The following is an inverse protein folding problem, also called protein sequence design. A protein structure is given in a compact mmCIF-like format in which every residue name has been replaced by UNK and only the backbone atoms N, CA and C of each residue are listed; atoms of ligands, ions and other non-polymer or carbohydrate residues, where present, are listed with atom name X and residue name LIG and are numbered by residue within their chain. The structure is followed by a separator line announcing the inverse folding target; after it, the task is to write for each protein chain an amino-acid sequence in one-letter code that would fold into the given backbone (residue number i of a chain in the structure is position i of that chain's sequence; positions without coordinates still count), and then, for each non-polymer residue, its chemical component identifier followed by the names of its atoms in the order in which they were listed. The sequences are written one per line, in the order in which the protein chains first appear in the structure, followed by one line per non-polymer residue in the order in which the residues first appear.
data_IF_137348063383
#
_entry.id   IF_137348063383
#
_cell.length_a   1.000
_cell.length_b   1.000
_cell.length_c   1.000
_cell.angle_alpha   90.00
_cell.angle_beta   90.00
_cell.angle_gamma   90.00
#
_symmetry.space_group_name_H-M   'P 1'
#
loop_
_entity.id
_entity.type
_entity.pdbx_description
1 polymer ?
#
# COMPACT_ATOMS: atom_id res chain seq x y z
N UNK A 1 10.27 3.76 5.99
CA UNK A 1 9.54 2.59 5.40
C UNK A 1 8.34 2.59 4.71
N UNK A 2 8.66 1.66 3.42
CA UNK A 2 8.02 1.94 1.99
C UNK A 2 7.32 0.82 1.95
N UNK A 3 5.76 0.78 2.00
CA UNK A 3 5.18 -0.33 2.02
C UNK A 3 4.35 -0.21 0.11
N UNK A 4 4.56 -1.65 -0.28
CA UNK A 4 4.09 -1.67 -1.89
C UNK A 4 2.73 -2.30 -1.73
N UNK A 5 1.88 -2.20 -3.08
CA UNK A 5 0.72 -2.15 -3.32
C UNK A 5 0.03 -3.47 -3.20
N UNK A 6 -0.94 -3.75 -3.18
CA UNK A 6 -1.72 -5.45 -3.47
C UNK A 6 -1.49 -6.22 -4.80
N UNK A 7 -1.22 -7.09 -4.59
CA UNK A 7 -0.21 -8.07 -6.30
C UNK A 7 0.95 -6.92 -6.53
N UNK A 8 1.51 -5.82 -5.68
CA UNK A 8 2.54 -5.58 -6.43
C UNK A 8 4.09 -6.04 -5.57
N UNK A 9 4.74 -5.23 -5.96
CA UNK A 9 6.23 -5.82 -4.98
C UNK A 9 7.13 -4.75 -4.82
N UNK A 10 8.20 -4.37 -3.80
CA UNK A 10 8.92 -2.97 -3.48
C UNK A 10 9.55 -2.71 -4.83
N UNK A 11 9.17 -3.09 -5.97
CA UNK A 11 9.66 -1.77 -7.27
C UNK A 11 8.47 -0.82 -7.19
N UNK A 12 7.62 -1.25 -6.57
CA UNK A 12 6.24 -0.22 -6.36
C UNK A 12 6.78 1.47 -5.86
N UNK A 13 7.57 1.79 -4.93
CA UNK A 13 8.01 2.06 -4.52
C UNK A 13 9.82 2.65 -4.59
N UNK A 14 10.58 1.93 -5.42
CA UNK A 14 11.35 1.79 -5.74
C UNK A 14 12.14 3.28 -6.44
N UNK A 15 11.09 3.85 -7.00
CA UNK A 15 11.33 5.58 -7.40
C UNK A 15 11.81 6.52 -6.35
N UNK A 16 10.23 6.61 -5.44
CA UNK A 16 10.50 7.37 -4.24
C UNK A 16 11.01 6.88 -2.97
N UNK A 17 12.25 5.52 -2.97
CA UNK A 17 12.81 5.30 -1.99
C UNK A 17 14.25 5.44 -2.56
N UNK A 18 14.53 5.76 -3.85
CA UNK A 18 15.61 6.58 -4.42
C UNK A 18 15.71 7.76 -4.39
N UNK A 19 14.83 8.27 -4.38
CA UNK A 19 14.28 10.02 -4.24
C UNK A 19 15.02 9.92 -2.81
N UNK A 20 14.02 9.81 -1.61
CA UNK A 20 14.56 9.57 -0.82
C UNK A 20 16.02 9.62 -0.20
N UNK A 21 16.32 8.45 -0.79
CA UNK A 21 18.20 8.20 0.07
C UNK A 21 18.59 9.26 -0.92
N UNK A 22 18.45 10.02 -1.91
CA UNK A 22 19.62 10.72 -2.75
C UNK A 22 19.23 12.12 -1.46
N UNK A 23 18.22 12.52 -1.08
CA UNK A 23 17.92 12.94 0.34
C UNK A 23 18.41 12.68 1.83
N UNK A 24 19.36 11.56 2.17
CA UNK A 24 19.73 10.93 3.10
C UNK A 24 19.07 10.02 4.09
N UNK A 25 17.90 10.16 3.65
CA UNK A 25 16.82 8.60 3.82
C UNK A 25 17.85 7.30 3.96
N UNK A 26 17.64 6.72 5.12
CA UNK A 26 17.70 5.18 5.28
C UNK A 26 16.20 4.78 4.79
N UNK A 27 15.91 3.94 3.61
CA UNK A 27 14.66 3.63 3.37
C UNK A 27 14.83 1.62 3.49
N UNK A 28 13.89 1.39 4.24
CA UNK A 28 13.54 -0.12 3.98
C UNK A 28 12.24 -0.14 3.53
N UNK A 29 11.77 -1.27 2.86
CA UNK A 29 10.64 -1.53 2.07
C UNK A 29 10.29 -3.23 1.90
N UNK A 30 9.85 -3.94 2.90
CA UNK A 30 9.27 -5.51 2.92
C UNK A 30 8.91 -5.56 1.73
N UNK A 31 9.19 -6.64 1.30
CA UNK A 31 8.15 -7.49 0.32
C UNK A 31 7.04 -8.57 0.68
N UNK A 32 6.19 -8.32 0.74
CA UNK A 32 5.30 -9.28 1.41
C UNK A 32 5.41 -10.50 0.70
N UNK A 33 5.09 -11.54 1.88
CA UNK A 33 4.81 -13.22 1.48
C UNK A 33 4.09 -13.71 0.20
N UNK A 34 4.47 -14.32 -0.65
CA UNK A 34 3.70 -14.26 -1.85
C UNK A 34 4.05 -13.60 -2.97
N UNK A 35 3.81 -12.33 -2.44
CA UNK A 35 3.98 -11.16 -3.50
C UNK A 35 5.38 -11.65 -4.54
N UNK A 36 5.06 -11.39 -6.00
CA UNK A 36 5.54 -11.31 -6.76
C UNK A 36 5.74 -13.26 -7.44
N UNK A 37 5.36 -13.67 -6.85
CA UNK A 37 5.10 -15.58 -7.10
C UNK A 37 3.92 -15.75 -7.56
N UNK A 38 3.90 -17.31 -8.52
CA UNK A 38 2.54 -17.55 -9.03
C UNK A 38 1.27 -17.81 -7.84
N UNK A 39 0.28 -17.78 -8.91
CA UNK A 39 -1.40 -17.33 -7.47
C UNK A 39 -1.45 -17.99 -6.90
N UNK A 40 -1.47 -19.62 -6.89
CA UNK A 40 -1.03 -20.82 -5.62
C UNK A 40 -0.18 -20.54 -4.58
N UNK A 41 1.12 -19.87 -4.86
CA UNK A 41 2.03 -19.58 -3.87
C UNK A 41 1.32 -18.34 -3.02
N UNK A 42 0.69 -16.95 -3.74
CA UNK A 42 0.34 -16.30 -3.31
C UNK A 42 -0.95 -16.26 -2.53
N UNK A 43 -1.58 -17.16 -2.75
CA UNK A 43 -2.39 -17.72 -2.32
C UNK A 43 -2.92 -18.55 -0.88
N UNK A 44 -0.91 -19.06 -0.21
CA UNK A 44 -0.50 -19.86 0.43
C UNK A 44 -0.48 -18.67 1.98
N UNK A 45 -0.50 -16.91 1.83
CA UNK A 45 0.02 -16.15 2.48
C UNK A 45 -1.72 -15.31 2.56
N UNK A 46 -2.12 -15.06 3.81
CA UNK A 46 -3.19 -13.92 3.98
C UNK A 46 -2.85 -12.39 4.21
N UNK A 47 -3.92 -11.72 4.70
CA UNK A 47 -3.48 -10.02 5.05
C UNK A 47 -2.72 -9.82 6.27
N UNK A 48 -3.20 -10.98 7.20
CA UNK A 48 -2.63 -11.19 8.42
C UNK A 48 -1.09 -11.53 8.28
N UNK A 49 -0.38 -12.33 7.51
CA UNK A 49 0.80 -12.46 6.96
C UNK A 49 1.54 -11.09 6.22
N UNK A 50 0.99 -10.24 5.49
CA UNK A 50 1.37 -9.37 5.01
C UNK A 50 1.54 -8.21 5.95
N UNK A 51 0.64 -8.16 7.04
CA UNK A 51 0.40 -7.36 7.89
C UNK A 51 2.11 -7.97 9.10
N UNK A 52 2.20 -8.78 8.80
CA UNK A 52 3.57 -8.98 10.32
C UNK A 52 4.65 -8.78 9.68
N UNK A 53 5.21 -8.94 8.02
CA UNK A 53 5.99 -8.40 7.50
C UNK A 53 6.26 -7.42 7.46
N UNK A 54 5.12 -6.31 7.44
CA UNK A 54 5.16 -4.68 8.32
C UNK A 54 5.31 -4.60 8.95
N UNK A 55 5.11 -5.37 10.15
CA UNK A 55 5.53 -5.33 11.65
C UNK A 55 6.98 -5.53 11.79
N UNK A 56 6.87 -6.77 11.45
CA UNK A 56 9.05 -7.22 11.22
C UNK A 56 9.53 -6.39 10.74
N UNK A 57 9.66 -5.30 9.56
CA UNK A 57 9.86 -4.16 9.08
C UNK A 57 9.65 -3.11 9.85
N UNK A 58 9.08 -2.34 10.19
CA UNK A 58 9.17 -1.68 11.98
C UNK A 58 9.88 -1.86 12.48
N UNK A 59 9.64 -2.89 13.00
CA UNK A 59 10.81 -3.43 13.99
C UNK A 59 12.42 -3.33 13.64
N UNK A 60 12.55 -3.98 12.28
CA UNK A 60 13.64 -4.48 12.01
C UNK A 60 14.71 -2.70 12.34
N UNK A 61 13.93 -1.25 11.65
CA UNK A 61 13.88 -0.01 11.83
C UNK A 61 14.22 0.17 13.71
N UNK A 62 13.21 -0.20 14.61
CA UNK A 62 13.51 0.35 15.96
C UNK A 62 14.90 0.17 15.92
N UNK A 63 14.71 -1.53 15.90
CA UNK A 63 16.52 -2.33 16.23
C UNK A 63 17.65 -1.76 15.86
N UNK A 64 17.63 -1.05 14.79
CA UNK A 64 18.50 -0.27 14.19
C UNK A 64 19.10 1.09 14.70
N UNK A 65 17.98 1.20 15.68
CA UNK A 65 18.22 2.57 16.50
C UNK A 65 17.51 3.44 15.82
N UNK A 66 16.89 3.58 14.71
CA UNK A 66 15.76 4.56 14.85
C UNK A 66 14.82 5.29 15.21
N UNK A 67 14.97 5.86 15.78
CA UNK A 67 14.22 6.88 16.46
C UNK A 67 12.82 7.46 15.60
N UNK A 68 13.43 8.14 14.80
CA UNK A 68 12.56 9.03 13.70
C UNK A 68 12.24 8.20 12.74
N UNK A 69 10.57 7.64 12.35
CA UNK A 69 10.42 6.52 11.42
C UNK A 69 9.24 7.04 10.59
N UNK A 70 9.46 7.47 9.29
CA UNK A 70 8.42 7.98 8.42
C UNK A 70 7.98 6.61 8.09
N UNK A 71 6.44 6.48 7.17
CA UNK A 71 5.96 5.67 6.72
C UNK A 71 4.97 6.34 5.43
N UNK A 72 5.10 5.24 4.37
CA UNK A 72 4.64 5.93 3.14
C UNK A 72 4.10 4.62 2.52
N UNK A 73 2.97 4.55 1.56
CA UNK A 73 2.71 3.54 0.99
C UNK A 73 1.56 3.88 0.46
N UNK A 74 1.38 3.13 -1.35
CA UNK A 74 0.50 2.97 -2.13
C UNK A 74 -0.35 1.80 -2.25
N UNK A 75 -2.22 2.49 -1.77
CA UNK A 75 -2.85 1.48 -2.20
C UNK A 75 -3.14 0.44 -0.73
N UNK A 76 -2.73 -0.84 -0.88
CA UNK A 76 -2.33 -1.60 0.63
C UNK A 76 -1.58 -1.49 1.16
N UNK A 77 -0.50 -0.69 1.01
CA UNK A 77 0.41 -0.38 1.54
C UNK A 77 0.54 1.08 2.65
N UNK A 78 -0.97 1.90 1.95
CA UNK A 78 -1.11 3.06 2.38
C UNK A 78 -2.32 3.34 3.08
N UNK A 79 -3.18 1.60 3.53
CA UNK A 79 -3.90 0.97 4.64
C UNK A 79 -2.76 0.38 5.54
N UNK A 80 -1.83 -0.43 5.55
CA UNK A 80 -0.50 -0.65 6.57
C UNK A 80 -0.17 1.19 6.93
N UNK A 81 0.53 2.16 5.93
CA UNK A 81 0.60 2.92 6.98
C UNK A 81 -0.35 3.69 7.69
N UNK A 82 -1.31 3.72 7.74
CA UNK A 82 -2.54 4.04 8.38
C UNK A 82 -2.63 3.10 9.82
N UNK A 83 -2.91 1.78 9.28
CA UNK A 83 -2.34 1.26 10.88
C UNK A 83 -1.06 0.70 11.35
N UNK A 84 0.24 1.39 11.46
CA UNK A 84 0.73 1.29 11.43
C UNK A 84 0.80 2.86 12.52
N UNK A 85 0.41 3.83 11.76
CA UNK A 85 0.22 5.36 12.98
C UNK A 85 -1.23 5.31 13.56
N UNK A 86 -1.72 4.30 13.52
CA UNK A 86 -2.69 4.05 14.93
C UNK A 86 -2.68 3.37 15.59
N UNK A 87 -1.25 2.65 15.66
CA UNK A 87 -0.65 1.23 16.74
C UNK A 87 0.39 1.98 17.18
N UNK A 88 1.40 2.63 16.66
CA UNK A 88 3.09 2.80 16.55
C UNK A 88 3.29 3.91 16.41
N UNK A 89 4.09 4.42 17.54
CA UNK A 89 4.67 5.16 17.45
C UNK A 89 5.89 6.11 15.85
N UNK A 90 4.52 6.46 14.84
CA UNK A 90 5.45 6.80 13.82
C UNK A 90 5.33 8.91 13.76
N UNK A 91 6.27 8.91 13.13
CA UNK A 91 6.78 10.39 13.05
C UNK A 91 6.08 10.98 11.81
N UNK A 92 5.80 11.13 11.07
CA UNK A 92 4.96 10.94 9.75
C UNK A 92 4.83 10.14 8.96
N UNK A 93 3.30 10.29 8.22
CA UNK A 93 3.03 9.40 7.38
C UNK A 93 2.50 9.84 6.09
N UNK A 94 2.51 9.19 4.69
CA UNK A 94 2.03 9.92 3.34
C UNK A 94 1.62 8.68 2.56
N UNK A 95 0.10 8.84 2.38
CA UNK A 95 -0.86 7.74 1.75
C UNK A 95 -1.14 8.53 0.63
N UNK A 96 -1.05 6.77 -0.39
CA UNK A 96 -1.35 7.31 -1.52
C UNK A 96 -2.42 6.31 -2.53
N UNK A 97 -3.16 6.31 -2.49
CA UNK A 97 -4.52 5.90 -3.47
C UNK A 97 -4.73 4.39 -2.35
N UNK A 98 -4.89 5.19 -1.18
CA UNK A 98 -5.40 3.58 -0.27
C UNK A 98 -6.98 4.06 -0.32
N UNK A 99 -7.45 2.53 -0.28
CA UNK A 99 -8.85 1.94 -0.11
C UNK A 99 -9.32 2.47 1.45
N UNK A 100 -11.19 3.22 1.64
CA UNK A 100 -11.23 3.22 3.04
C UNK A 100 -12.63 2.20 2.85
N UNK A 101 -12.51 1.72 2.09
CA UNK A 101 -13.60 0.56 2.14
C UNK A 101 -12.97 -0.71 0.12
N UNK A 102 -13.41 -1.48 0.30
CA UNK A 102 -13.38 -2.58 -0.56
C UNK A 102 -14.75 -3.74 -0.63
N UNK A 103 -15.46 -4.34 -1.50
CA UNK A 103 -15.72 -5.27 -2.07
C UNK A 103 -15.02 -6.25 -2.21
N UNK A 104 -15.34 -7.40 -1.78
CA UNK A 104 -14.78 -8.52 -2.07
C UNK A 104 -14.71 -9.10 -3.19
N UNK A 105 -15.26 -8.71 -4.56
CA UNK A 105 -15.48 -8.83 -6.02
C UNK A 105 -14.30 -7.92 -6.97
N UNK A 106 -13.96 -6.76 -5.97
CA UNK A 106 -12.81 -6.11 -6.84
C UNK A 106 -12.18 -6.43 -6.37
N UNK A 107 -11.48 -7.27 -5.03
CA UNK A 107 -10.54 -7.66 -4.62
C UNK A 107 -10.35 -9.08 -5.25
N UNK A 108 -10.85 -10.01 -5.66
CA UNK A 108 -10.63 -11.55 -6.27
C UNK A 108 -10.69 -10.96 -7.85
N UNK A 109 -11.30 -10.21 -8.56
CA UNK A 109 -11.09 -9.35 -9.99
C UNK A 109 -9.56 -8.51 -9.64
N UNK A 110 -8.92 -8.38 -8.71
CA UNK A 110 -7.45 -7.75 -8.77
C UNK A 110 -6.78 -8.95 -8.57
N UNK A 111 -6.43 -10.15 -7.87
CA UNK A 111 -6.36 -11.34 -7.82
C UNK A 111 -6.32 -12.10 -9.24
N UNK A 112 -7.48 -12.26 -9.43
CA UNK A 112 -7.48 -12.85 -11.20
C UNK A 112 -6.62 -11.96 -12.22
N UNK A 113 -6.59 -10.82 -12.16
CA UNK A 113 -5.37 -10.22 -13.20
C UNK A 113 -4.12 -10.15 -12.75
N UNK A 114 -3.86 -10.32 -11.82
CA UNK A 114 -2.58 -10.71 -10.73
C UNK A 114 -1.93 -12.17 -11.34
N UNK A 115 -3.08 -13.17 -11.68
CA UNK A 115 -2.87 -14.64 -11.80
C UNK A 115 -2.27 -14.62 -13.49
N UNK A 116 -3.21 -14.19 -13.89
CA UNK A 116 -3.22 -14.08 -15.62
C UNK A 116 -2.11 -13.52 -15.65
N UNK A 117 -1.77 -11.91 -15.12
CA UNK A 117 -0.32 -11.73 -15.65
C UNK A 117 0.73 -12.60 -15.48
N UNK A 118 0.79 -13.51 -14.25
CA UNK A 118 1.93 -14.33 -13.73
C UNK A 118 2.09 -15.28 -14.58
N UNK A 119 0.48 -15.99 -14.79
CA UNK A 119 0.53 -17.41 -15.92
C UNK A 119 1.01 -16.71 -17.35
N UNK A 120 1.23 -15.53 -17.96
CA UNK A 120 1.66 -15.28 -19.06
C UNK A 120 3.16 -14.92 -18.97
N UNK A 121 3.78 -14.26 -18.00
CA UNK A 121 5.12 -14.07 -17.39
C UNK A 121 5.80 -15.16 -17.44
N UNK A 122 5.02 -16.42 -17.16
CA UNK A 122 5.72 -17.80 -16.19
C UNK A 122 6.12 -18.65 -17.50
N UNK A 123 4.75 -18.09 -18.96
CA UNK A 123 3.94 -19.31 -19.75
C UNK A 123 3.80 -20.35 -19.66
N UNK A 124 2.54 -20.14 -18.78
CA UNK A 124 2.21 -21.81 -18.42
C UNK A 124 1.32 -21.87 -19.59
N UNK A 125 0.67 -23.23 -19.57
CA UNK A 125 0.13 -24.16 -20.45
C UNK A 125 -1.25 -23.70 -20.19
N UNK A 126 -2.84 -24.06 -20.78
CA UNK A 126 -3.76 -23.68 -20.30
C UNK A 126 -4.62 -24.77 -19.42
N UNK A 127 -3.86 -25.27 -19.11
CA UNK A 127 -4.37 -26.62 -17.89
C UNK A 127 -3.46 -26.05 -16.50
N UNK A 128 -2.25 -25.81 -16.74
CA UNK A 128 -1.70 -24.85 -15.21
C UNK A 128 -2.21 -23.80 -15.28
N UNK A 129 -2.65 -22.44 -15.83
CA UNK A 129 -3.08 -21.00 -15.97
C UNK A 129 -4.58 -21.29 -15.61
N UNK A 130 -5.36 -22.39 -15.80
CA UNK A 130 -6.64 -22.58 -15.44
C UNK A 130 -6.95 -23.32 -13.54
N UNK A 131 -6.15 -23.90 -13.32
CA UNK A 131 -5.48 -24.65 -11.90
C UNK A 131 -5.04 -23.34 -11.30
N UNK A 132 -3.61 -22.60 -11.62
CA UNK A 132 -3.67 -21.05 -10.99
C UNK A 132 -4.86 -20.34 -10.66
N UNK A 133 -5.49 -19.70 -11.73
CA UNK A 133 -6.96 -19.23 -11.44
C UNK A 133 -7.95 -20.19 -10.44
N UNK A 134 -8.12 -21.05 -10.52
CA UNK A 134 -8.91 -22.04 -9.33
C UNK A 134 -8.76 -21.75 -8.08
N UNK A 135 -7.39 -21.59 -7.82
CA UNK A 135 -6.81 -21.21 -6.37
C UNK A 135 -7.59 -19.81 -5.66
N UNK A 136 -8.13 -19.05 -6.81
CA UNK A 136 -8.76 -18.26 -5.95
C UNK A 136 -10.57 -17.93 -5.41
N UNK A 137 -11.05 -19.50 -5.70
CA UNK A 137 -12.04 -19.95 -4.95
C UNK A 137 -11.84 -20.36 -3.62
N UNK A 138 -11.07 -21.02 -3.14
CA UNK A 138 -10.54 -21.60 -2.14
C UNK A 138 -10.19 -20.49 -1.21
N UNK A 139 -9.54 -19.58 -1.63
CA UNK A 139 -8.85 -17.98 -1.31
C UNK A 139 -10.31 -17.33 -0.58
N UNK A 140 -11.38 -17.04 -1.09
CA UNK A 140 -12.78 -16.51 -0.71
C UNK A 140 -12.76 -16.14 0.82
N UNK A 141 -12.81 -16.89 2.20
CA UNK A 141 -12.52 -16.69 3.48
C UNK A 141 -11.63 -15.38 3.43
N UNK A 142 -10.55 -15.64 3.06
CA UNK A 142 -9.55 -14.94 3.20
C UNK A 142 -9.37 -13.18 2.59
N UNK A 143 -10.10 -13.41 1.20
CA UNK A 143 -10.69 -12.01 0.83
C UNK A 143 -11.78 -11.56 1.61
N UNK A 144 -12.96 -12.27 2.63
CA UNK A 144 -13.48 -11.51 3.81
C UNK A 144 -12.45 -10.73 4.79
N UNK A 145 -11.67 -11.61 5.27
CA UNK A 145 -10.59 -11.12 6.04
C UNK A 145 -9.78 -9.98 5.82
N UNK A 146 -9.90 -9.84 4.48
CA UNK A 146 -8.95 -8.67 3.91
C UNK A 146 -9.57 -7.40 4.04
N UNK A 147 -10.95 -7.90 3.59
CA UNK A 147 -12.24 -6.47 3.44
C UNK A 147 -12.80 -6.23 4.84
N UNK A 148 -12.78 -7.42 5.79
CA UNK A 148 -12.71 -7.15 7.03
C UNK A 148 -11.61 -5.93 7.74
N UNK A 149 -10.27 -6.04 7.39
CA UNK A 149 -8.95 -5.46 8.07
C UNK A 149 -9.29 -4.13 7.43
N UNK A 150 -9.56 -3.88 6.08
CA UNK A 150 -9.92 -2.56 5.46
C UNK A 150 -10.97 -1.20 6.45
N UNK A 151 -11.90 -2.31 6.74
CA UNK A 151 -12.63 -1.79 7.60
C UNK A 151 -12.79 -1.28 8.99
N UNK A 152 -11.59 -2.22 9.17
CA UNK A 152 -10.93 -1.88 10.58
C UNK A 152 -10.35 -0.30 10.90
N UNK A 153 -9.81 -0.80 9.85
CA UNK A 153 -8.12 0.72 9.88
C UNK A 153 -9.39 1.71 9.60
N UNK A 154 -10.62 1.67 8.65
CA UNK A 154 -11.79 3.29 8.15
C UNK A 154 -12.26 3.56 9.80
N UNK A 155 -12.61 2.64 10.39
CA UNK A 155 -13.60 2.74 11.86
C UNK A 155 -12.22 3.79 12.92
N UNK A 156 -10.77 3.58 12.69
CA UNK A 156 -9.85 3.59 13.97
C UNK A 156 -8.99 5.00 13.31
N UNK A 157 -9.75 5.46 11.91
CA UNK A 157 -8.70 6.95 11.83
C UNK A 157 -8.43 7.96 12.56
N UNK A 158 -9.50 7.93 13.51
CA UNK A 158 -9.46 9.40 14.19
C UNK A 158 -8.30 8.80 15.44
N UNK A 159 -7.47 8.23 15.39
CA UNK A 159 -6.34 8.04 16.42
C UNK A 159 -5.39 8.27 15.50
N UNK A 160 -5.11 9.01 14.71
CA UNK A 160 -3.83 8.63 13.62
C UNK A 160 -3.99 10.83 14.02
N UNK A 161 -2.71 10.71 14.96
CA UNK A 161 -2.37 12.50 15.22
C UNK A 161 -1.20 13.07 14.82
N UNK A 162 -0.62 12.25 14.03
CA UNK A 162 1.15 12.04 13.43
C UNK A 162 0.46 13.04 11.95
N UNK A 163 1.61 14.14 11.74
CA UNK A 163 1.80 14.60 10.11
C UNK A 163 1.47 14.05 9.54
N UNK A 164 0.26 13.98 8.04
CA UNK A 164 0.01 13.30 7.50
C UNK A 164 -0.60 13.78 5.92
N UNK A 165 0.25 13.33 5.23
CA UNK A 165 -0.18 13.67 3.48
C UNK A 165 -1.24 12.48 2.75
N UNK A 166 -2.44 12.76 2.62
CA UNK A 166 -3.31 12.13 1.61
C UNK A 166 -3.52 12.31 0.24
N UNK A 167 -2.74 11.81 -0.68
CA UNK A 167 -2.18 11.75 -2.18
C UNK A 167 -3.54 10.79 -2.65
N UNK A 168 -3.98 11.15 -3.87
CA UNK A 168 -4.44 10.47 -4.77
C UNK A 168 -4.74 10.80 -6.39
N UNK A 169 -4.63 10.24 -7.64
CA UNK A 169 -3.93 10.29 -8.78
C UNK A 169 -5.80 10.77 -8.86
N UNK A 170 -5.66 11.89 -10.15
CA UNK A 170 -6.84 12.07 -10.47
C UNK A 170 -7.10 11.09 -11.87
N UNK A 171 -6.30 10.42 -12.30
CA UNK A 171 -6.40 9.43 -13.45
C UNK A 171 -6.46 8.08 -12.76
N UNK A 172 -7.33 7.61 -11.76
CA UNK A 172 -7.18 6.93 -10.76
C UNK A 172 -8.84 6.80 -10.67
N UNK A 173 -9.15 5.40 -10.52
CA UNK A 173 -10.53 5.33 -10.27
C UNK A 173 -11.20 6.07 -9.15
N UNK A 174 -12.22 6.72 -9.63
CA UNK A 174 -13.25 7.82 -8.58
C UNK A 174 -13.40 7.43 -7.22
N UNK A 175 -13.23 6.14 -7.11
CA UNK A 175 -13.72 5.37 -5.58
C UNK A 175 -12.50 5.62 -5.03
N UNK A 176 -10.96 5.84 -5.23
CA UNK A 176 -10.01 6.52 -4.70
C UNK A 176 -9.82 7.57 -3.94
N UNK A 177 -10.69 8.92 -4.37
CA UNK A 177 -10.50 10.23 -4.82
C UNK A 177 -11.50 10.04 -3.41
N UNK A 178 -12.69 9.41 -3.45
CA UNK A 178 -13.90 9.04 -2.32
C UNK A 178 -12.81 8.66 -1.00
N UNK A 179 -12.34 7.95 -1.29
CA UNK A 179 -11.71 7.18 -0.25
C UNK A 179 -10.71 8.43 0.50
N UNK A 180 -9.76 9.28 -0.29
CA UNK A 180 -8.58 10.15 0.15
C UNK A 180 -9.42 11.25 0.58
N UNK A 181 -10.44 11.88 0.53
CA UNK A 181 -11.57 12.43 0.95
C UNK A 181 -11.87 11.92 2.31
N UNK A 182 -12.53 10.61 2.34
CA UNK A 182 -12.99 9.91 3.59
C UNK A 182 -11.64 9.89 4.71
N UNK A 183 -10.52 9.51 4.55
CA UNK A 183 -9.51 9.18 5.08
C UNK A 183 -8.90 10.67 5.66
N UNK A 184 -9.17 11.70 4.98
CA UNK A 184 -8.55 13.17 4.88
C UNK A 184 -9.13 13.56 6.44
N UNK A 185 -10.48 13.44 6.11
CA UNK A 185 -12.02 13.81 7.65
C UNK A 185 -11.58 13.22 8.59
N UNK A 186 -11.51 12.26 8.32
CA UNK A 186 -11.43 11.39 9.55
C UNK A 186 -10.22 11.10 10.35
N UNK A 187 -8.67 11.76 10.08
CA UNK A 187 -7.82 11.09 10.71
C UNK A 187 -8.01 12.88 11.69
N UNK A 188 -7.24 12.62 13.08
CA UNK A 188 -7.44 13.56 14.02
C UNK A 188 -6.01 14.25 14.10
N UNK A 189 -5.09 14.66 12.99
CA UNK A 189 -4.14 15.51 12.52
C UNK A 189 -4.46 16.64 12.25
N UNK A 190 -3.79 17.75 12.89
CA UNK A 190 -3.69 19.41 12.96
C UNK A 190 -2.84 19.52 11.94
N UNK A 191 -1.93 19.00 11.01
CA UNK A 191 -0.61 18.92 10.22
C UNK A 191 -1.26 17.27 9.05
N UNK A 192 -2.57 18.03 8.62
CA UNK A 192 -2.90 17.49 7.68
C UNK A 192 -2.80 17.98 6.44
N UNK A 193 -2.73 17.18 4.90
CA UNK A 193 -3.17 17.85 3.80
C UNK A 193 -3.36 16.62 2.88
N UNK A 194 -4.48 16.94 1.45
CA UNK A 194 -5.14 16.31 0.72
C UNK A 194 -4.81 16.76 -0.57
N UNK A 195 -4.35 16.24 -1.31
CA UNK A 195 -3.36 16.79 -2.75
C UNK A 195 -4.03 15.56 -3.91
N UNK A 196 -4.59 16.12 -4.95
CA UNK A 196 -4.87 15.75 -6.44
C UNK A 196 -3.93 15.98 -6.97
N UNK A 197 -3.28 14.24 -7.67
CA UNK A 197 -2.04 14.92 -8.73
C UNK A 197 -3.09 13.97 -9.96
N UNK A 198 -3.36 15.23 -10.77
CA UNK A 198 -4.33 15.36 -11.87
C UNK A 198 -3.64 13.66 -13.11
N UNK A 199 -2.78 13.85 -13.05
CA UNK A 199 -1.59 13.41 -13.98
C UNK A 199 -1.75 11.75 -13.58
N UNK A 200 -1.55 11.24 -12.38
CA UNK A 200 -1.04 9.95 -11.52
C UNK A 200 -2.45 9.41 -11.78
N UNK A 201 -2.27 7.95 -11.86
CA UNK A 201 -2.96 7.12 -11.86
C UNK A 201 -2.76 5.93 -10.55
N UNK A 202 -3.44 5.01 -10.33
CA UNK A 202 -3.42 4.18 -9.24
C UNK A 202 -2.03 4.15 -8.59
N UNK A 203 -0.85 3.66 -9.54
CA UNK A 203 0.52 3.28 -8.71
C UNK A 203 1.26 4.48 -9.22
N UNK A 204 0.84 5.68 -8.11
CA UNK A 204 1.52 7.10 -8.06
C UNK A 204 2.74 7.68 -8.44
N UNK A 205 3.54 6.55 -7.54
CA UNK A 205 5.33 6.51 -8.21
C UNK A 205 5.56 6.27 -9.73
N UNK A 206 4.83 5.88 -10.56
CA UNK A 206 5.30 5.79 -11.92
C UNK A 206 4.20 6.32 -12.69
N UNK A 207 4.65 5.97 -14.25
CA UNK A 207 3.82 7.01 -15.23
C UNK A 207 3.62 8.48 -15.10
N UNK A 208 2.68 9.25 -15.74
CA UNK A 208 2.67 10.35 -15.94
C UNK A 208 2.78 11.30 -14.35
N UNK A 209 3.32 12.25 -14.06
CA UNK A 209 2.86 13.14 -13.37
C UNK A 209 3.29 12.45 -11.59
N UNK A 210 4.17 11.35 -12.10
CA UNK A 210 4.87 10.68 -10.87
C UNK A 210 5.72 11.17 -10.03
N UNK A 211 6.68 12.43 -10.62
CA UNK A 211 7.99 13.43 -10.36
C UNK A 211 7.48 13.71 -9.10
N UNK A 212 5.92 15.07 -9.80
CA UNK A 212 5.59 15.75 -8.64
C UNK A 212 5.34 14.78 -7.30
N UNK A 213 4.37 13.58 -6.98
CA UNK A 213 4.38 13.36 -6.23
C UNK A 213 4.94 12.44 -5.94
N UNK A 214 6.59 11.86 -5.95
CA UNK A 214 8.00 11.95 -5.43
C UNK A 214 8.06 13.11 -4.62
N UNK A 215 8.03 14.53 -5.28
CA UNK A 215 8.94 15.43 -4.93
C UNK A 215 8.06 16.25 -3.81
N UNK A 216 6.28 15.73 -3.68
CA UNK A 216 5.44 16.30 -2.71
C UNK A 216 5.59 15.20 -1.36
N UNK A 217 5.82 13.90 -1.28
CA UNK A 217 6.57 13.09 -0.07
C UNK A 217 7.89 13.67 0.08
N UNK A 218 8.64 13.19 -0.55
CA UNK A 218 9.86 14.00 -0.47
C UNK A 218 10.15 15.24 0.39
N UNK A 219 9.67 16.04 0.15
CA UNK A 219 9.43 17.63 0.62
C UNK A 219 8.93 17.73 2.25
N UNK A 220 7.72 17.02 1.87
CA UNK A 220 7.02 16.77 3.05
C UNK A 220 7.72 15.86 4.20
N UNK A 221 8.39 14.79 3.95
CA UNK A 221 9.45 14.12 5.39
C UNK A 221 10.83 15.12 5.29
N UNK A 222 11.14 15.88 4.59
CA UNK A 222 12.26 16.56 4.98
C UNK A 222 11.60 18.24 5.63
N UNK A 223 10.37 18.23 5.65
CA UNK A 223 9.98 19.50 6.36
C UNK A 223 10.23 19.20 8.37
N UNK A 224 10.12 20.41 8.76
CA UNK A 224 10.35 20.36 10.22
C UNK A 224 8.71 19.53 10.73
#
# INVERSE_FOLDING_TARGET
LLLHSFTGTVRDVKPLAKALNEENFTCFAPNYQGHGLPLDQFTQFTIQDWWNDVLEGYQFLKNKGFDTIFVTGISLGGLFTLKLAELFDVSKIAVMSAPSEKEEKSIAWRMKRYGQRMNQLLKFDETTSKQQLGTIQDYQPHIAEFKAFIEIISNELERIHVPARILYGGNDDAFYQNSAHYIFNHIDSNNKDLTCHPLSRHLMTYGDGHEDVITQVVTFFKSE
#
